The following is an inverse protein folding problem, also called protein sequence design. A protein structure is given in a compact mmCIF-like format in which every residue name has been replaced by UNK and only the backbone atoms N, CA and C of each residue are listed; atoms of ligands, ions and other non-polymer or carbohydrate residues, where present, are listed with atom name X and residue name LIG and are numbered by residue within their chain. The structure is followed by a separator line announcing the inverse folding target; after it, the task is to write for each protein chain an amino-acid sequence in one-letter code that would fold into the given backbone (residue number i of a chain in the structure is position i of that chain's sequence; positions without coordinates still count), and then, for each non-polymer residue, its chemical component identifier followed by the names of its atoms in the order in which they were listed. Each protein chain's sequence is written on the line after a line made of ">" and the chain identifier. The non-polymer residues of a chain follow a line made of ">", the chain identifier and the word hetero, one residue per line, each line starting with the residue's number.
data_IF_089952608280
#
_entry.id   IF_089952608280
#
_cell.length_a   1.000
_cell.length_b   1.000
_cell.length_c   1.000
_cell.angle_alpha   90.00
_cell.angle_beta   90.00
_cell.angle_gamma   90.00
#
_symmetry.space_group_name_H-M   'P 1'
#
loop_
_entity.id
_entity.type
_entity.pdbx_description
1 polymer ?
#
# COMPACT_ATOMS: atom_id res chain seq x y z
N UNK A 1 22.31 2.83 -8.19
CA UNK A 1 20.97 2.30 -7.50
C UNK A 1 21.42 0.83 -7.05
N UNK A 2 21.09 0.01 -6.36
CA UNK A 2 20.60 -1.48 -5.65
C UNK A 2 19.38 -2.44 -6.66
N UNK A 3 19.27 -3.06 -7.10
CA UNK A 3 18.56 -3.67 -7.66
C UNK A 3 17.93 -4.82 -6.86
N UNK A 4 18.47 -5.05 -6.17
CA UNK A 4 18.27 -6.47 -5.26
C UNK A 4 17.56 -6.53 -3.94
N UNK A 5 16.78 -6.97 -3.60
CA UNK A 5 15.97 -6.52 -2.48
C UNK A 5 15.38 -7.56 -1.76
N UNK A 6 14.49 -7.81 -0.90
CA UNK A 6 13.71 -8.73 -0.20
C UNK A 6 12.64 -9.36 -0.78
N UNK A 7 12.17 -7.80 -0.72
CA UNK A 7 10.55 -7.54 -1.12
C UNK A 7 10.66 -6.32 -1.45
N UNK A 8 9.40 -6.69 -2.95
CA UNK A 8 8.99 -5.11 -3.95
C UNK A 8 7.46 -5.09 -3.49
N UNK A 9 7.13 -4.13 -3.21
CA UNK A 9 5.87 -3.60 -3.12
C UNK A 9 5.41 -2.83 -3.88
N UNK A 10 4.42 -3.03 -4.90
CA UNK A 10 3.79 -2.22 -6.25
C UNK A 10 2.57 -1.49 -5.51
N UNK A 11 2.51 -0.21 -5.86
CA UNK A 11 1.41 0.30 -5.26
C UNK A 11 1.87 1.11 -3.62
N UNK A 12 2.01 2.74 -3.80
CA UNK A 12 1.94 3.15 -2.35
C UNK A 12 0.39 3.78 -1.95
N UNK A 13 -0.16 2.75 -2.31
CA UNK A 13 -1.84 3.21 -1.04
C UNK A 13 -1.37 2.52 0.03
N UNK A 14 -2.11 2.99 1.23
CA UNK A 14 -2.05 2.42 2.62
C UNK A 14 -1.93 1.04 2.76
N UNK A 15 -2.60 0.34 2.08
CA UNK A 15 -2.21 -1.11 2.02
C UNK A 15 -0.59 -1.68 1.68
N UNK A 16 -0.18 -0.81 0.68
CA UNK A 16 1.34 -0.75 -0.11
C UNK A 16 2.20 -0.03 1.30
N UNK A 17 2.23 0.82 1.33
CA UNK A 17 2.64 1.13 2.82
C UNK A 17 2.93 0.28 3.80
N UNK A 18 1.35 -0.34 4.72
CA UNK A 18 1.48 -0.46 5.61
C UNK A 18 2.50 -2.47 5.23
N UNK A 19 2.74 -2.86 4.06
CA UNK A 19 3.24 -3.94 3.93
C UNK A 19 4.96 -3.43 3.80
N UNK A 20 5.12 -1.97 3.55
CA UNK A 20 6.44 -1.94 3.19
C UNK A 20 6.86 -1.78 4.34
N UNK A 21 6.19 -1.07 5.45
CA UNK A 21 6.90 -0.63 6.78
C UNK A 21 6.94 -2.16 7.81
N UNK A 22 5.73 -3.17 7.62
CA UNK A 22 5.87 -4.55 8.29
C UNK A 22 6.94 -4.64 7.90
N UNK A 23 7.47 -5.42 6.36
CA UNK A 23 8.97 -6.07 5.75
C UNK A 23 9.69 -5.19 6.33
N UNK A 24 10.36 -4.01 6.16
CA UNK A 24 11.01 -2.99 6.45
C UNK A 24 11.60 -2.96 7.94
N UNK A 25 10.72 -3.62 9.04
CA UNK A 25 10.38 -3.84 10.72
C UNK A 25 10.92 -5.18 10.97
N UNK A 26 10.73 -6.18 10.18
CA UNK A 26 11.29 -7.69 9.87
C UNK A 26 12.31 -7.56 9.62
N UNK A 27 13.35 -6.35 8.84
CA UNK A 27 14.70 -6.20 9.04
C UNK A 27 15.04 -6.73 7.17
N UNK A 28 13.76 -7.23 6.29
CA UNK A 28 13.52 -6.99 4.88
C UNK A 28 15.05 -5.83 4.35
N UNK A 29 15.26 -6.06 3.19
CA UNK A 29 15.37 -4.78 2.30
C UNK A 29 14.18 -4.56 1.04
N UNK A 30 13.55 -2.87 1.36
CA UNK A 30 11.86 -3.15 0.69
C UNK A 30 12.59 -2.18 -0.51
N UNK A 31 11.93 -2.56 -2.00
CA UNK A 31 11.68 -1.31 -2.48
C UNK A 31 10.13 -1.37 -2.88
N UNK A 32 9.62 0.10 -2.49
CA UNK A 32 8.16 0.49 -2.97
C UNK A 32 8.05 1.02 -4.14
N UNK A 33 7.38 0.73 -5.06
CA UNK A 33 7.35 1.26 -6.12
C UNK A 33 6.06 1.75 -6.66
N UNK A 34 5.89 2.88 -6.85
CA UNK A 34 4.36 3.76 -7.12
C UNK A 34 4.64 4.79 -8.16
N UNK A 35 3.88 5.04 -9.06
CA UNK A 35 3.37 5.98 -10.13
C UNK A 35 3.68 7.15 -9.90
N UNK A 36 3.67 8.07 -8.51
CA UNK A 36 3.97 9.45 -8.31
C UNK A 36 3.97 9.40 -6.71
N UNK A 37 5.48 9.75 -6.18
CA UNK A 37 5.68 9.84 -4.93
C UNK A 37 4.75 10.54 -4.17
N UNK A 38 4.09 12.15 -4.72
CA UNK A 38 3.35 12.57 -4.29
C UNK A 38 1.61 11.98 -3.82
N UNK A 39 1.44 11.33 -4.29
CA UNK A 39 0.06 10.29 -3.66
C UNK A 39 0.29 9.31 -3.17
N UNK A 40 1.55 8.97 -2.43
CA UNK A 40 2.05 8.16 -1.23
C UNK A 40 0.64 8.50 -0.58
N UNK A 41 -0.31 7.18 -0.09
CA UNK A 41 -1.02 7.21 1.75
C UNK A 41 -2.10 8.56 0.57
N UNK A 42 -2.75 8.34 -0.23
CA UNK A 42 -3.56 9.59 -0.94
C UNK A 42 -4.82 8.83 -0.49
N UNK A 43 -5.49 9.82 0.40
CA UNK A 43 -7.23 9.88 0.55
C UNK A 43 -7.94 10.22 -0.17
N UNK A 44 -8.84 9.56 -1.60
CA UNK A 44 -9.05 9.83 -2.82
C UNK A 44 -10.42 9.92 -2.45
N UNK A 45 -11.01 9.78 -1.69
CA UNK A 45 -12.47 9.92 -1.41
C UNK A 45 -12.91 11.00 0.17
N UNK A 46 -13.30 10.51 1.20
CA UNK A 46 -12.93 11.34 2.44
C UNK A 46 -11.95 11.22 2.72
N UNK A 47 -11.15 11.98 3.87
CA UNK A 47 -10.35 11.87 4.10
C UNK A 47 -10.54 11.54 5.93
N UNK A 48 -10.78 10.21 5.99
CA UNK A 48 -11.01 9.80 7.18
C UNK A 48 -10.70 8.49 7.14
N UNK A 49 -9.93 7.75 8.52
CA UNK A 49 -9.22 6.67 8.73
C UNK A 49 -10.51 6.22 9.42
N UNK A 50 -11.11 4.61 9.74
CA UNK A 50 -12.00 4.11 10.17
C UNK A 50 -13.44 4.15 9.48
N UNK A 51 -14.36 3.56 10.52
CA UNK A 51 -15.99 3.62 9.97
C UNK A 51 -16.35 2.35 10.20
N UNK A 52 -17.38 1.83 9.97
CA UNK A 52 -18.21 0.44 9.76
C UNK A 52 -17.58 -0.46 8.83
N UNK A 53 -17.06 -1.59 9.41
CA UNK A 53 -16.41 -2.55 8.93
C UNK A 53 -14.67 -2.16 8.56
N UNK A 54 -14.25 -0.75 9.34
CA UNK A 54 -13.21 -0.40 8.80
C UNK A 54 -12.41 -0.59 10.05
N UNK A 55 -12.32 0.43 11.43
CA UNK A 55 -11.83 0.41 12.56
C UNK A 55 -11.05 -0.41 13.17
N UNK A 56 -12.02 -1.71 12.88
CA UNK A 56 -11.45 -3.22 13.80
C UNK A 56 -9.99 -3.63 12.97
N UNK A 57 -10.41 -3.40 11.28
CA UNK A 57 -8.45 -3.59 10.67
C UNK A 57 -7.46 -2.73 11.23
N UNK A 58 -8.00 -1.46 11.61
CA UNK A 58 -7.23 -0.69 11.80
C UNK A 58 -6.38 -1.00 13.07
N UNK A 59 -7.54 -1.02 13.88
CA UNK A 59 -6.84 -1.55 15.27
C UNK A 59 -5.94 -2.76 15.15
N UNK A 60 -6.34 -4.03 14.61
CA UNK A 60 -5.53 -5.26 13.57
C UNK A 60 -4.01 -4.78 13.74
N UNK A 61 -3.80 -3.97 12.51
CA UNK A 61 -2.63 -3.10 11.76
C UNK A 61 -2.01 -2.21 12.91
N UNK A 62 -3.02 -1.70 13.69
CA UNK A 62 -2.13 -0.82 14.86
C UNK A 62 -1.65 -1.76 15.56
N UNK A 63 -2.27 -2.94 16.37
CA UNK A 63 -1.26 -4.24 17.19
C UNK A 63 -0.18 -4.75 17.18
N UNK A 64 -0.11 -4.87 15.52
CA UNK A 64 0.61 -5.35 14.64
C UNK A 64 2.13 -4.57 14.61
N UNK A 65 1.75 -3.04 14.61
CA UNK A 65 2.81 -1.88 14.73
C UNK A 65 2.64 -1.18 13.39
N UNK A 66 1.35 -1.38 12.75
CA UNK A 66 1.31 -0.53 11.65
C UNK A 66 1.03 1.12 12.03
N UNK A 67 1.11 1.83 11.01
CA UNK A 67 1.64 3.00 11.23
C UNK A 67 -0.29 4.27 10.52
N UNK A 68 -1.32 3.43 9.79
CA UNK A 68 -2.46 4.15 9.73
C UNK A 68 -3.21 4.42 10.79
N UNK A 69 -3.12 3.61 12.47
CA UNK A 69 -3.46 3.87 13.78
C UNK A 69 -2.61 5.50 14.28
N UNK A 70 -1.29 5.15 14.20
CA UNK A 70 -0.74 5.92 14.31
C UNK A 70 -0.84 7.62 13.95
N UNK A 71 -0.79 7.34 12.38
CA UNK A 71 -0.60 8.54 12.01
C UNK A 71 -2.03 9.50 11.85
N UNK A 72 -3.42 8.67 12.22
CA UNK A 72 -4.93 9.44 12.11
C UNK A 72 -4.62 9.95 13.28
N UNK A 73 -4.09 9.16 14.59
CA UNK A 73 -4.22 9.89 15.82
C UNK A 73 -3.16 11.21 16.10
N UNK A 74 -2.11 11.55 15.46
CA UNK A 74 -1.05 12.31 15.23
C UNK A 74 -1.96 13.62 14.26
N UNK A 75 -2.52 13.20 13.20
CA UNK A 75 -2.79 14.09 11.80
C UNK A 75 -4.06 14.27 11.87
N UNK A 76 -5.22 13.61 12.72
CA UNK A 76 -6.56 14.17 12.72
C UNK A 76 -7.23 15.42 12.78
N UNK A 77 -8.25 15.98 12.67
CA UNK A 77 -8.68 17.21 12.41
C UNK A 77 -10.24 17.13 13.51
N UNK A 78 -10.42 15.75 13.73
CA UNK A 78 -11.43 14.99 14.62
C UNK A 78 -11.75 13.89 14.56
N UNK A 79 -12.04 13.44 15.86
CA UNK A 79 -12.07 11.99 15.94
C UNK A 79 -13.28 11.81 16.56
N UNK A 80 -13.87 10.82 16.07
CA UNK A 80 -15.74 10.50 16.88
C UNK A 80 -16.05 9.36 16.68
N UNK A 81 -16.92 8.85 17.82
CA UNK A 81 -17.60 7.60 17.62
C UNK A 81 -19.06 7.76 17.34
N UNK A 82 -19.09 7.05 15.99
CA UNK A 82 -20.30 6.40 15.31
C UNK A 82 -21.22 5.40 16.18
N UNK A 83 -22.63 5.19 15.32
CA UNK A 83 -23.27 4.35 15.83
C UNK A 83 -23.21 4.45 17.93
N UNK A 84 -23.14 5.36 18.51
CA UNK A 84 -23.29 5.40 19.95
C UNK A 84 -24.57 5.19 20.27
N UNK A 85 -25.91 5.25 20.05
CA UNK A 85 -26.93 4.97 20.16
C UNK A 85 -27.25 3.33 19.81
N UNK A 86 -26.26 2.37 19.48
CA UNK A 86 -26.10 1.05 18.91
C UNK A 86 -25.50 0.13 20.20
N UNK A 87 -25.41 -1.26 19.83
CA UNK A 87 -24.80 -1.90 21.17
C UNK A 87 -23.10 -1.87 20.82
N UNK A 88 -22.36 -2.03 21.60
CA UNK A 88 -21.29 -2.16 21.45
C UNK A 88 -20.08 -2.43 20.50
N UNK A 89 -21.10 -3.62 19.90
CA UNK A 89 -20.13 -3.97 18.33
C UNK A 89 -20.66 -3.24 17.09
N UNK A 90 -21.39 -2.53 17.44
CA UNK A 90 -21.79 -1.47 16.46
C UNK A 90 -20.85 -0.28 16.61
N UNK A 91 -20.50 -0.19 17.52
CA UNK A 91 -19.66 1.07 18.46
C UNK A 91 -18.51 1.55 17.64
N UNK A 92 -18.02 2.40 16.94
CA UNK A 92 -16.55 2.43 16.08
C UNK A 92 -16.31 4.06 16.24
N UNK A 93 -14.88 4.21 16.08
CA UNK A 93 -14.61 5.36 16.24
C UNK A 93 -13.83 5.44 14.09
N UNK A 94 -13.98 7.12 14.11
CA UNK A 94 -13.94 7.47 12.63
C UNK A 94 -13.03 8.98 12.77
N UNK A 95 -11.93 8.38 12.51
CA UNK A 95 -10.67 9.95 12.39
C UNK A 95 -10.81 10.80 11.35
N UNK A 96 -11.39 11.83 11.02
CA UNK A 96 -11.28 12.87 10.31
C UNK A 96 -9.56 13.44 9.64
N UNK A 97 -8.73 13.21 8.67
CA UNK A 97 -7.67 13.01 8.67
C UNK A 97 -7.42 14.73 8.12
N UNK A 98 -6.05 15.76 8.39
CA UNK A 98 -5.96 16.63 7.29
C UNK A 98 -5.18 16.11 6.30
N UNK A 99 -5.74 15.62 5.37
CA UNK A 99 -5.30 15.10 4.25
C UNK A 99 -4.16 14.75 3.55
N UNK A 100 -3.71 16.29 3.46
CA UNK A 100 -2.37 16.64 3.29
C UNK A 100 -1.06 16.61 3.73
N UNK A 101 -1.12 17.00 5.36
CA UNK A 101 -0.33 17.05 6.12
C UNK A 101 -0.25 15.63 6.48
N UNK A 102 -1.39 14.55 6.77
CA UNK A 102 -1.12 13.13 6.28
C UNK A 102 -0.02 12.29 5.56
N UNK A 103 -0.97 12.64 4.33
CA UNK A 103 0.00 12.49 3.13
C UNK A 103 1.61 12.90 3.29
N UNK A 104 1.64 14.15 3.66
CA UNK A 104 3.16 14.18 3.70
C UNK A 104 4.31 13.70 4.58
N UNK A 105 3.68 13.36 5.76
CA UNK A 105 4.31 13.03 6.89
C UNK A 105 4.18 11.25 6.89
N UNK A 106 3.45 10.75 6.05
CA UNK A 106 3.76 9.45 5.63
C UNK A 106 5.27 8.74 4.81
N UNK A 107 4.74 9.96 3.60
CA UNK A 107 6.03 10.10 2.95
C UNK A 107 7.54 10.51 3.39
N UNK A 108 7.57 11.60 4.19
CA UNK A 108 8.60 11.74 5.03
C UNK A 108 8.81 10.56 5.92
N UNK A 109 8.07 9.46 7.01
CA UNK A 109 8.14 8.29 7.29
C UNK A 109 9.41 7.51 6.64
N UNK A 110 8.80 7.10 5.34
CA UNK A 110 8.91 6.16 4.25
C UNK A 110 10.16 6.60 4.08
N UNK A 111 10.80 7.84 3.62
CA UNK A 111 12.04 8.18 3.43
C UNK A 111 13.30 7.98 4.10
N UNK A 112 12.49 8.41 5.62
CA UNK A 112 13.58 8.14 6.43
C UNK A 112 13.58 6.83 7.27
N UNK A 113 12.86 5.69 6.80
CA UNK A 113 13.59 4.14 7.08
C UNK A 113 14.19 3.68 6.52
N UNK A 114 15.93 2.99 6.76
CA UNK A 114 16.63 2.82 6.21
C UNK A 114 16.33 1.72 5.73
N UNK A 115 15.40 0.66 5.54
CA UNK A 115 15.31 -0.32 4.49
C UNK A 115 14.47 -0.37 3.55
N UNK A 116 13.84 1.00 3.56
CA UNK A 116 13.13 1.08 2.38
C UNK A 116 13.50 2.06 1.47
N UNK A 117 13.71 1.52 -0.20
CA UNK A 117 13.33 2.90 -0.97
C UNK A 117 12.18 3.24 -1.69
N UNK A 118 12.53 4.08 -2.01
CA UNK A 118 11.25 4.70 -2.86
C UNK A 118 11.34 5.14 -4.26
N UNK A 119 11.08 4.73 -5.27
CA UNK A 119 10.66 4.40 -6.84
C UNK A 119 10.04 4.81 -6.70
N UNK A 120 9.78 6.08 -8.21
CA UNK A 120 8.81 6.85 -8.88
C UNK A 120 8.74 5.94 -10.26
N UNK A 121 8.09 5.25 -10.37
CA UNK A 121 7.74 4.22 -11.87
C UNK A 121 6.42 3.48 -12.07
N UNK A 122 6.70 2.54 -13.10
CA UNK A 122 5.46 1.84 -13.20
C UNK A 122 5.79 0.00 -13.37
N UNK A 123 5.42 -0.15 -12.84
CA UNK A 123 5.54 -2.16 -12.86
C UNK A 123 4.55 -2.38 -13.86
N UNK A 124 5.54 -3.26 -14.90
CA UNK A 124 4.45 -3.68 -15.85
C UNK A 124 4.68 -5.21 -16.19
N UNK A 125 5.97 -5.76 -15.50
CA UNK A 125 6.15 -7.09 -16.14
C UNK A 125 6.56 -8.02 -14.20
N UNK A 126 6.13 -8.69 -14.05
CA UNK A 126 5.93 -9.54 -13.01
C UNK A 126 6.79 -10.77 -13.75
N UNK A 127 8.11 -10.62 -13.50
CA UNK A 127 9.57 -11.75 -13.85
C UNK A 127 9.42 -12.97 -13.05
N UNK A 128 9.51 -14.13 -13.55
CA UNK A 128 8.90 -15.58 -13.04
C UNK A 128 9.90 -16.27 -13.60
N UNK A 129 10.85 -17.46 -13.09
CA UNK A 129 11.34 -18.70 -13.20
C UNK A 129 10.57 -19.93 -13.00
N UNK A 130 10.52 -21.03 -14.08
CA UNK A 130 9.88 -22.42 -13.53
C UNK A 130 11.06 -23.18 -12.97
N UNK A 131 10.84 -23.28 -11.66
CA UNK A 131 11.60 -24.30 -10.91
C UNK A 131 10.86 -25.78 -10.46
N UNK A 132 11.44 -26.87 -11.15
CA UNK A 132 11.04 -28.26 -10.75
C UNK A 132 10.82 -28.47 -9.07
N UNK A 133 9.14 -29.08 -8.97
CA UNK A 133 9.09 -29.22 -7.45
C UNK A 133 9.37 -30.49 -6.89
N UNK A 134 10.39 -30.16 -5.79
CA UNK A 134 11.06 -31.69 -5.46
C UNK A 134 10.22 -32.81 -5.20
N UNK A 135 9.35 -32.86 -4.66
CA UNK A 135 8.18 -33.32 -4.42
C UNK A 135 7.03 -33.83 -5.23
N UNK A 136 6.67 -33.37 -6.25
CA UNK A 136 5.68 -33.85 -7.22
C UNK A 136 6.51 -33.74 -8.46
N UNK A 137 7.32 -33.68 -8.82
CA UNK A 137 7.91 -33.61 -10.25
C UNK A 137 7.53 -32.52 -11.22
N UNK A 138 6.35 -31.89 -11.10
CA UNK A 138 5.80 -30.35 -11.64
C UNK A 138 6.27 -29.03 -11.54
N UNK A 139 6.54 -28.88 -12.41
CA UNK A 139 7.09 -27.11 -13.00
C UNK A 139 6.10 -26.26 -11.25
N UNK A 140 6.57 -25.15 -10.92
CA UNK A 140 6.21 -24.59 -10.30
C UNK A 140 6.95 -23.05 -10.66
N UNK A 141 6.06 -22.18 -10.64
CA UNK A 141 6.64 -20.75 -10.91
C UNK A 141 7.05 -19.81 -9.68
N UNK A 142 8.26 -19.52 -9.47
CA UNK A 142 8.88 -18.53 -8.79
C UNK A 142 8.94 -17.13 -9.09
N UNK A 143 8.38 -16.46 -8.35
CA UNK A 143 9.07 -15.04 -8.88
C UNK A 143 9.98 -14.61 -8.48
N UNK A 144 11.33 -13.61 -9.50
CA UNK A 144 12.43 -13.34 -9.17
C UNK A 144 12.35 -11.79 -9.25
N UNK A 145 11.39 -11.29 -9.77
CA UNK A 145 11.68 -9.55 -9.72
C UNK A 145 10.10 -9.05 -10.38
N UNK A 146 10.75 -7.69 -10.65
CA UNK A 146 9.63 -7.17 -11.51
C UNK A 146 10.65 -6.36 -12.73
N UNK A 147 10.14 -5.62 -13.92
CA UNK A 147 10.67 -5.02 -15.15
C UNK A 147 9.86 -3.94 -15.51
N UNK A 148 10.26 -2.77 -14.80
CA UNK A 148 9.44 -1.41 -14.83
C UNK A 148 9.48 -0.84 -16.38
N UNK A 149 8.58 0.56 -16.47
CA UNK A 149 7.98 0.74 -18.13
C UNK A 149 9.32 1.30 -18.36
N UNK A 150 10.72 2.25 -17.35
CA UNK A 150 11.69 2.34 -18.08
C UNK A 150 12.50 1.49 -18.15
N UNK A 151 12.26 -0.02 -18.27
CA UNK A 151 12.85 -1.03 -18.94
C UNK A 151 14.23 -1.43 -17.54
N UNK A 152 14.05 -1.17 -16.48
CA UNK A 152 14.55 -1.55 -14.81
C UNK A 152 14.02 -2.36 -14.39
N UNK A 153 15.05 -3.54 -14.17
CA UNK A 153 14.68 -4.45 -13.38
C UNK A 153 15.18 -4.41 -12.08
N UNK A 154 14.18 -4.75 -11.15
CA UNK A 154 14.47 -4.98 -9.74
C UNK A 154 14.04 -7.03 -9.32
N UNK A 155 15.12 -7.12 -9.41
CA UNK A 155 14.84 -8.55 -8.40
C UNK A 155 14.31 -8.24 -6.78
N UNK A 156 13.62 -9.19 -6.29
CA UNK A 156 13.27 -9.89 -4.84
C UNK A 156 12.90 -11.24 -4.76
N UNK A 157 12.76 -11.82 -3.35
CA UNK A 157 12.44 -12.81 -3.36
C UNK A 157 10.80 -13.01 -3.47
N UNK A 158 10.24 -11.97 -3.01
CA UNK A 158 8.91 -11.83 -2.86
C UNK A 158 8.57 -10.54 -3.91
N UNK A 159 7.28 -10.41 -3.79
CA UNK A 159 6.64 -9.16 -4.22
C UNK A 159 4.85 -8.93 -3.99
N UNK A 160 4.76 -7.95 -3.25
CA UNK A 160 3.28 -7.43 -2.90
C UNK A 160 2.65 -6.58 -3.78
N UNK A 161 1.41 -7.29 -4.25
CA UNK A 161 0.60 -6.52 -5.13
C UNK A 161 -0.34 -5.30 -4.68
N UNK A 162 -0.26 -4.26 -4.48
CA UNK A 162 -0.92 -3.17 -3.67
C UNK A 162 -1.75 -2.52 -4.43
N UNK A 163 -2.16 -2.65 -5.94
CA UNK A 163 -2.47 -1.85 -7.06
C UNK A 163 -4.07 -0.90 -6.95
N UNK A 164 -4.14 -1.06 -5.77
CA UNK A 164 -5.82 -0.48 -5.63
C UNK A 164 -6.41 -0.80 -7.28
N UNK A 165 -7.07 0.33 -7.36
CA UNK A 165 -8.07 0.11 -8.51
C UNK A 165 -7.42 0.57 -9.57
N UNK A 166 -5.73 0.67 -9.98
CA UNK A 166 -5.38 0.76 -11.04
C UNK A 166 -4.73 0.11 -12.10
N UNK A 167 -4.96 -1.84 -11.48
CA UNK A 167 -4.74 -2.82 -12.52
C UNK A 167 -6.07 -2.95 -13.60
N UNK A 168 -5.48 -2.42 -14.74
CA UNK A 168 -6.75 -2.69 -15.42
C UNK A 168 -7.93 -1.97 -15.10
N UNK A 169 -7.45 -0.74 -14.56
CA UNK A 169 -8.80 0.42 -13.97
C UNK A 169 -9.47 0.86 -14.94
N UNK A 170 -10.89 1.12 -15.01
CA UNK A 170 -12.03 1.73 -15.35
C UNK A 170 -12.44 2.67 -15.12
N UNK A 171 -12.51 3.98 -15.44
CA UNK A 171 -13.50 5.05 -14.81
C UNK A 171 -14.92 5.19 -15.61
N UNK A 172 -16.07 4.93 -14.84
CA UNK A 172 -17.59 5.04 -15.60
C UNK A 172 -17.79 6.61 -14.72
N UNK A 173 -18.43 7.56 -15.75
CA UNK A 173 -18.55 8.78 -15.09
C UNK A 173 -20.13 8.90 -16.46
N UNK A 174 -21.35 8.84 -15.93
CA UNK A 174 -22.45 8.84 -16.65
C UNK A 174 -22.01 8.10 -17.83
N UNK A 175 -22.42 8.64 -18.86
CA UNK A 175 -21.96 7.94 -20.33
C UNK A 175 -20.56 7.41 -20.86
N UNK A 176 -19.76 8.46 -19.89
CA UNK A 176 -18.57 8.90 -20.32
C UNK A 176 -17.45 7.43 -19.78
N UNK A 177 -16.77 6.55 -20.75
CA UNK A 177 -15.64 5.84 -20.01
C UNK A 177 -14.67 5.45 -20.56
N UNK A 178 -13.44 5.67 -19.73
CA UNK A 178 -11.86 5.43 -19.91
C UNK A 178 -11.19 4.94 -18.82
N UNK A 179 -10.07 4.53 -19.15
CA UNK A 179 -9.23 3.52 -18.85
C UNK A 179 -8.52 4.42 -17.98
N UNK A 180 -8.30 4.18 -16.48
CA UNK A 180 -7.80 4.98 -15.56
C UNK A 180 -8.17 3.82 -14.13
N UNK A 181 -6.78 4.49 -13.41
CA UNK A 181 -6.85 3.84 -12.08
C UNK A 181 -7.53 4.89 -11.02
N UNK A 182 -8.04 6.21 -11.44
CA UNK A 182 -8.45 7.51 -10.29
C UNK A 182 -9.00 8.47 -11.27
N UNK A 183 -9.87 8.92 -10.89
CA UNK A 183 -9.77 10.63 -11.68
C UNK A 183 -9.11 11.58 -11.17
N UNK A 184 -8.07 12.56 -11.93
CA UNK A 184 -7.41 13.17 -11.36
C UNK A 184 -6.13 13.05 -10.84
#
# INVERSE_FOLDING_TARGET
>A
MDKDYDVIVVGAGHAGVEAAFASARLGNKVVLITLYLDTISMMSCNPSIGGPGKSNLVTEIDVLGGEMGRHIDEFNLQLKDLNTSKGPAARITRGQADKYKYRRKMREKLEKTENISLIQDCAEEILVEDIKDSQNSSYIKKVTGIKTRLGIIYNAKAIVLATGTFLKGKIVIGDVTYSAGRQG
#
